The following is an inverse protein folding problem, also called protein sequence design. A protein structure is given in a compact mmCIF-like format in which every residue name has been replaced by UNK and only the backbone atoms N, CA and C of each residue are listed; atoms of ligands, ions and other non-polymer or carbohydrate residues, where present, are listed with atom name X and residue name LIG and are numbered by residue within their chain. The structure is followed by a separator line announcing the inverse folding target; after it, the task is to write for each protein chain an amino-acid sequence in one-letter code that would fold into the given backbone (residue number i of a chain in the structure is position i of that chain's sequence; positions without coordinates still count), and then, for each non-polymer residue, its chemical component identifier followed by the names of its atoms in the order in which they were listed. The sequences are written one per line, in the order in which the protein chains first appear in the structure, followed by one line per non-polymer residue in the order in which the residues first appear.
data_IF_004553003643
#
_entry.id   IF_004553003643
#
_cell.length_a   1.000
_cell.length_b   1.000
_cell.length_c   1.000
_cell.angle_alpha   90.00
_cell.angle_beta   90.00
_cell.angle_gamma   90.00
#
_symmetry.space_group_name_H-M   'P 1'
#
loop_
_entity.id
_entity.type
_entity.pdbx_description
1 polymer ?
#
# COMPACT_ATOMS: atom_id res chain seq x y z
N UNK A 1 -26.43 -11.80 39.47
CA UNK A 1 -27.07 -11.25 38.38
C UNK A 1 -26.08 -10.10 38.94
N UNK A 2 -25.13 -9.97 38.33
CA UNK A 2 -23.82 -8.88 38.49
C UNK A 2 -23.38 -8.44 37.15
N UNK A 3 -23.82 -7.40 36.63
CA UNK A 3 -23.72 -6.89 35.67
C UNK A 3 -22.46 -6.02 35.22
N UNK A 4 -21.63 -6.86 34.80
CA UNK A 4 -19.75 -6.22 34.59
C UNK A 4 -19.83 -5.00 33.45
N UNK A 5 -20.23 -4.11 34.15
CA UNK A 5 -20.03 -2.54 33.75
C UNK A 5 -18.46 -2.82 32.95
N UNK A 6 -18.47 -2.54 31.26
CA UNK A 6 -17.21 -2.71 30.69
C UNK A 6 -17.25 -1.25 30.39
N UNK A 7 -16.46 -0.63 31.41
CA UNK A 7 -15.64 0.80 31.21
C UNK A 7 -14.61 0.67 30.04
N UNK A 8 -15.00 1.42 28.59
CA UNK A 8 -13.95 2.08 27.79
C UNK A 8 -12.91 2.68 28.02
N UNK A 9 -11.91 2.54 27.99
CA UNK A 9 -10.76 3.39 28.13
C UNK A 9 -11.07 4.50 27.52
N UNK A 10 -11.21 5.44 27.64
CA UNK A 10 -11.28 6.83 26.78
C UNK A 10 -9.70 6.94 27.03
N UNK A 11 -9.23 6.97 26.06
CA UNK A 11 -7.83 7.91 26.01
C UNK A 11 -8.02 9.10 25.74
N UNK A 12 -7.27 9.78 26.33
CA UNK A 12 -7.79 11.62 26.58
C UNK A 12 -6.37 12.01 26.45
N UNK A 13 -6.28 11.71 25.10
CA UNK A 13 -5.06 12.84 24.22
C UNK A 13 -5.42 13.83 24.17
N UNK A 14 -4.33 14.17 24.80
CA UNK A 14 -4.97 16.09 24.80
C UNK A 14 -4.59 15.95 23.43
N UNK A 15 -5.59 17.02 22.66
CA UNK A 15 -5.53 17.44 20.94
C UNK A 15 -4.76 18.72 20.93
N UNK A 16 -3.44 19.20 21.56
CA UNK A 16 -2.50 19.90 21.39
C UNK A 16 -1.48 20.39 20.66
N UNK A 17 -0.82 19.14 20.25
CA UNK A 17 0.44 19.37 19.75
C UNK A 17 0.70 18.17 18.95
N UNK A 18 0.11 17.68 18.43
CA UNK A 18 0.16 16.34 17.16
C UNK A 18 0.53 17.02 15.61
N UNK A 19 1.40 16.78 15.08
CA UNK A 19 1.84 16.85 13.67
C UNK A 19 1.30 16.30 12.96
N UNK A 20 0.48 17.10 11.72
CA UNK A 20 -0.33 16.27 11.12
C UNK A 20 0.64 15.33 10.09
N UNK A 21 0.11 14.42 9.58
CA UNK A 21 1.39 13.62 8.49
C UNK A 21 0.19 12.63 7.89
N UNK A 22 0.74 13.20 6.71
CA UNK A 22 0.02 12.22 5.65
C UNK A 22 0.44 10.94 4.64
N UNK A 23 -0.16 10.21 4.88
CA UNK A 23 0.26 8.57 4.18
C UNK A 23 -0.61 9.20 2.93
N UNK A 24 -0.03 8.78 1.78
CA UNK A 24 -0.78 7.96 0.51
C UNK A 24 -0.68 6.29 0.27
N UNK A 25 -2.12 5.81 -0.20
CA UNK A 25 -1.76 4.64 -0.27
C UNK A 25 -1.25 4.41 -1.77
N UNK A 26 -1.06 2.78 -2.21
CA UNK A 26 -0.54 2.70 -3.70
C UNK A 26 -2.07 2.07 -4.03
N UNK A 27 -3.24 1.72 -3.51
CA UNK A 27 -4.54 1.27 -3.89
C UNK A 27 -5.35 1.73 -2.84
N UNK A 28 -7.03 1.31 -3.50
CA UNK A 28 -7.75 1.62 -2.53
C UNK A 28 -7.56 0.75 -1.06
N UNK A 29 -8.67 0.97 -0.29
CA UNK A 29 -8.20 0.45 1.06
C UNK A 29 -8.05 -1.10 0.88
N UNK A 30 -7.95 -1.78 1.94
CA UNK A 30 -7.90 -3.21 1.64
C UNK A 30 -7.29 -3.91 2.70
N UNK A 31 -7.12 -4.85 3.21
CA UNK A 31 -6.90 -5.64 4.21
C UNK A 31 -5.43 -5.81 4.31
N UNK A 32 -4.53 -5.52 3.16
CA UNK A 32 -3.28 -4.84 3.32
C UNK A 32 -2.80 -3.97 4.44
N UNK A 33 -3.40 -3.09 4.09
CA UNK A 33 -3.44 -1.76 4.86
C UNK A 33 -4.23 -1.41 6.03
N UNK A 34 -4.28 -2.86 6.71
CA UNK A 34 -5.22 -2.88 8.08
C UNK A 34 -4.40 -2.14 9.18
N UNK A 35 -2.95 -2.91 9.13
CA UNK A 35 -2.18 -1.93 10.14
C UNK A 35 -1.94 -0.45 10.06
N UNK A 36 -2.04 0.43 9.29
CA UNK A 36 -2.44 1.50 9.38
C UNK A 36 -3.28 2.13 10.33
N UNK A 37 -5.29 1.58 9.39
CA UNK A 37 -5.80 2.10 10.49
C UNK A 37 -6.12 1.50 11.97
N UNK A 38 -5.66 0.17 12.45
CA UNK A 38 -5.09 -0.53 13.29
C UNK A 38 -4.74 0.27 14.18
N UNK A 39 -3.30 1.57 13.97
CA UNK A 39 -2.59 1.96 14.64
C UNK A 39 -3.46 3.79 14.59
N UNK A 40 -4.15 3.98 13.85
CA UNK A 40 -5.13 4.94 14.02
C UNK A 40 -6.23 4.82 14.82
N UNK A 41 -6.52 3.66 15.26
CA UNK A 41 -7.82 3.56 15.69
C UNK A 41 -6.95 3.29 17.61
N UNK A 42 -6.46 2.46 17.52
CA UNK A 42 -5.09 2.33 18.63
C UNK A 42 -4.33 3.72 19.52
N UNK A 43 -4.63 4.55 18.34
CA UNK A 43 -3.95 6.17 19.16
C UNK A 43 -2.32 5.60 19.26
N UNK A 44 -1.93 4.98 18.51
CA UNK A 44 -0.24 4.40 18.10
C UNK A 44 0.59 5.92 17.64
N UNK A 45 0.12 6.16 16.61
CA UNK A 45 0.25 7.49 16.48
C UNK A 45 0.18 8.90 16.85
N UNK A 46 -1.02 8.65 17.70
CA UNK A 46 -1.07 9.60 18.78
C UNK A 46 -0.26 9.89 19.99
N UNK A 47 0.24 8.87 20.26
CA UNK A 47 1.35 8.46 21.24
C UNK A 47 2.94 8.76 20.90
N UNK A 48 3.16 8.78 19.57
CA UNK A 48 4.11 9.38 19.05
C UNK A 48 4.08 11.08 18.56
N UNK A 49 2.42 11.81 19.09
CA UNK A 49 3.16 13.41 18.34
C UNK A 49 2.28 13.13 16.94
N UNK A 50 2.13 12.27 16.53
CA UNK A 50 1.38 12.18 15.30
C UNK A 50 -0.20 12.40 14.71
N UNK A 51 -0.76 13.34 14.19
CA UNK A 51 -1.65 13.22 13.43
C UNK A 51 -2.13 12.60 12.45
N UNK A 52 -2.43 11.14 12.06
CA UNK A 52 -2.15 10.89 10.30
C UNK A 52 -3.26 10.71 9.79
N UNK A 53 -3.31 10.79 8.68
CA UNK A 53 -4.28 11.26 7.74
C UNK A 53 -4.19 10.45 6.16
N UNK A 54 -5.18 9.50 6.07
CA UNK A 54 -4.79 8.45 5.02
C UNK A 54 -5.53 9.27 3.78
N UNK A 55 -4.75 8.86 2.85
CA UNK A 55 -5.14 9.48 1.11
C UNK A 55 -5.20 8.44 0.57
N UNK A 56 -6.04 8.30 -0.62
CA UNK A 56 -6.24 7.44 -1.52
C UNK A 56 -5.77 7.92 -2.99
N UNK A 57 -5.06 6.83 -3.59
CA UNK A 57 -4.74 7.45 -5.29
C UNK A 57 -5.45 7.71 -6.26
N UNK A 58 -5.86 8.56 -6.55
CA UNK A 58 -6.58 8.73 -8.29
C UNK A 58 -5.89 8.07 -8.79
N UNK A 59 -4.84 7.59 -9.46
CA UNK A 59 -3.86 7.29 -10.16
C UNK A 59 -2.72 6.22 -10.14
N UNK A 60 -2.64 5.59 -10.89
CA UNK A 60 -1.96 4.16 -10.14
C UNK A 60 -0.35 4.60 -9.75
N UNK A 61 0.17 5.95 -9.78
CA UNK A 61 1.68 6.68 -9.81
C UNK A 61 1.18 7.73 -9.00
N UNK A 62 0.21 8.23 -8.22
CA UNK A 62 0.08 9.05 -6.94
C UNK A 62 0.91 8.99 -5.90
N UNK A 63 0.97 7.91 -5.30
CA UNK A 63 1.94 7.49 -4.53
C UNK A 63 3.43 7.92 -4.11
N UNK A 64 4.06 8.13 -5.66
CA UNK A 64 5.00 8.54 -5.90
C UNK A 64 5.66 9.79 -6.12
N UNK A 65 4.47 9.99 -7.15
CA UNK A 65 4.74 11.68 -7.06
C UNK A 65 4.14 12.61 -6.13
N UNK A 66 2.94 12.46 -5.12
CA UNK A 66 2.74 12.99 -4.20
C UNK A 66 3.90 13.33 -3.23
N UNK A 67 4.32 11.90 -2.54
CA UNK A 67 5.59 12.21 -2.19
C UNK A 67 6.50 13.03 -2.63
N UNK A 68 7.38 12.52 -3.64
CA UNK A 68 8.34 13.87 -4.55
C UNK A 68 7.77 14.92 -4.49
N UNK A 69 6.45 15.44 -4.69
CA UNK A 69 5.90 16.70 -4.42
C UNK A 69 5.87 17.33 -3.20
N UNK A 70 6.19 16.51 -1.92
CA UNK A 70 5.86 17.32 -0.54
C UNK A 70 4.22 17.10 -0.59
N UNK A 71 3.75 16.72 -1.13
CA UNK A 71 1.57 16.72 -0.92
C UNK A 71 1.41 15.58 -0.18
N UNK A 72 2.74 14.67 -0.13
CA UNK A 72 1.97 13.92 1.36
C UNK A 72 3.93 13.35 1.66
N UNK A 73 3.66 12.89 3.20
CA UNK A 73 4.94 12.78 4.00
C UNK A 73 5.06 11.38 3.57
N UNK A 74 4.42 10.34 3.53
CA UNK A 74 5.17 9.09 2.81
C UNK A 74 3.87 8.54 2.17
N UNK A 75 4.33 7.61 1.02
CA UNK A 75 3.53 6.92 0.56
C UNK A 75 3.76 5.23 0.09
N UNK A 76 2.77 4.39 0.08
CA UNK A 76 2.65 2.90 -0.17
C UNK A 76 3.43 2.93 -1.89
N UNK A 77 4.25 1.52 -1.86
CA UNK A 77 4.06 1.70 -3.36
C UNK A 77 4.90 0.70 -3.92
N UNK A 78 5.19 -0.04 -4.85
CA UNK A 78 6.03 -1.16 -4.92
C UNK A 78 7.24 -1.00 -5.41
N UNK A 79 7.97 -1.61 -4.72
CA UNK A 79 9.34 -1.29 -4.71
C UNK A 79 10.32 -1.23 -6.09
N UNK A 80 9.95 -2.09 -7.66
CA UNK A 80 10.09 -2.08 -8.46
C UNK A 80 9.68 -1.01 -8.76
N UNK A 81 8.61 -0.19 -9.35
CA UNK A 81 8.13 1.08 -9.68
C UNK A 81 9.45 1.94 -8.81
N UNK A 82 9.34 2.17 -7.48
CA UNK A 82 10.38 3.07 -6.78
C UNK A 82 11.64 3.23 -7.38
N UNK A 83 12.00 1.90 -7.28
CA UNK A 83 13.48 1.98 -8.17
C UNK A 83 13.69 2.56 -9.60
N UNK A 84 12.67 1.88 -10.33
CA UNK A 84 12.67 2.75 -11.63
C UNK A 84 12.56 3.59 -11.85
N UNK A 85 11.56 4.39 -11.12
CA UNK A 85 11.33 6.14 -10.98
C UNK A 85 12.33 6.68 -10.58
N UNK A 86 13.06 6.47 -9.46
CA UNK A 86 13.96 7.08 -9.07
C UNK A 86 15.61 7.15 -9.41
N UNK A 87 15.68 6.04 -9.94
CA UNK A 87 16.87 5.76 -11.35
C UNK A 87 16.96 6.00 -12.65
N UNK A 88 15.92 6.26 -13.46
CA UNK A 88 15.36 6.56 -14.42
C UNK A 88 14.72 8.44 -14.59
N UNK A 89 13.59 8.67 -13.67
CA UNK A 89 13.45 9.82 -13.43
C UNK A 89 14.09 11.02 -12.40
N UNK A 90 15.38 10.28 -12.07
CA UNK A 90 15.63 11.46 -10.65
C UNK A 90 14.60 11.90 -9.56
N UNK A 91 13.67 11.23 -9.28
CA UNK A 91 13.01 11.47 -8.03
C UNK A 91 13.53 11.38 -6.97
N UNK A 92 13.66 12.08 -6.20
CA UNK A 92 13.87 12.42 -4.48
C UNK A 92 13.15 11.92 -3.38
N UNK A 93 12.81 10.35 -3.70
CA UNK A 93 12.44 9.57 -2.78
C UNK A 93 13.13 8.56 -2.35
N UNK A 94 12.74 8.27 -1.18
CA UNK A 94 13.93 6.87 -0.31
C UNK A 94 12.55 6.03 -0.08
N UNK A 95 13.17 4.54 -0.04
CA UNK A 95 12.39 3.75 0.60
C UNK A 95 12.73 3.72 2.24
N UNK A 96 11.71 3.21 2.98
CA UNK A 96 11.97 3.56 4.24
C UNK A 96 12.18 2.40 5.31
N UNK A 97 11.18 1.34 4.86
CA UNK A 97 11.09 0.11 4.88
C UNK A 97 10.28 -0.75 3.78
N UNK A 98 10.09 -1.99 4.21
CA UNK A 98 8.96 -2.77 3.05
C UNK A 98 8.02 -3.57 4.69
N UNK A 99 6.69 -3.70 3.88
CA UNK A 99 5.57 -3.89 4.73
C UNK A 99 5.45 -5.60 4.05
N UNK A 100 5.57 -5.62 3.17
CA UNK A 100 5.28 -7.17 2.49
C UNK A 100 6.29 -7.69 1.93
N UNK A 101 7.00 -8.61 2.71
CA UNK A 101 7.91 -9.54 2.04
C UNK A 101 8.02 -10.21 1.54
N UNK A 102 7.08 -10.68 0.72
CA UNK A 102 7.14 -11.37 -0.21
C UNK A 102 6.17 -10.87 -1.69
N UNK A 103 6.00 -11.56 -2.78
CA UNK A 103 5.69 -10.89 -4.02
C UNK A 103 3.90 -11.17 -3.65
N UNK A 104 3.00 -9.74 -4.07
CA UNK A 104 2.07 -9.69 -4.33
C UNK A 104 1.29 -10.50 -5.39
N UNK A 105 1.86 -10.42 -6.17
CA UNK A 105 1.56 -10.91 -8.15
C UNK A 105 1.70 -12.38 -8.13
N UNK A 106 -0.11 -12.49 -8.42
CA UNK A 106 0.03 -13.74 -8.72
C UNK A 106 -0.94 -13.99 -10.25
N UNK A 107 -0.77 -15.04 -10.78
CA UNK A 107 -1.12 -15.25 -12.31
C UNK A 107 -2.54 -16.20 -11.58
N UNK A 108 -4.06 -16.08 -11.86
CA UNK A 108 -4.68 -16.67 -11.92
C UNK A 108 -5.50 -16.97 -13.14
N UNK A 109 -6.24 -18.33 -13.13
CA UNK A 109 -7.19 -18.55 -14.30
C UNK A 109 -8.03 -19.11 -13.64
N UNK A 110 -9.36 -19.57 -14.35
CA UNK A 110 -10.09 -20.28 -14.12
C UNK A 110 -9.80 -21.79 -14.26
N UNK A 111 -10.03 -22.94 -13.57
CA UNK A 111 -9.25 -24.63 -13.28
C UNK A 111 -10.22 -25.20 -14.67
N UNK A 112 -11.33 -24.35 -15.08
CA UNK A 112 -11.28 -25.11 -16.46
C UNK A 112 -10.71 -24.90 -17.49
N UNK A 113 -9.80 -23.70 -17.63
CA UNK A 113 -8.87 -23.35 -18.54
C UNK A 113 -7.60 -24.30 -18.78
N UNK A 114 -7.24 -25.29 -17.61
CA UNK A 114 -6.12 -25.98 -17.73
C UNK A 114 -4.91 -25.67 -17.83
N UNK A 115 -5.02 -24.14 -17.61
CA UNK A 115 -3.88 -23.70 -17.44
C UNK A 115 -2.84 -23.97 -15.84
N UNK A 116 -2.03 -24.64 -15.89
CA UNK A 116 -0.58 -25.50 -14.64
C UNK A 116 0.05 -24.73 -14.83
N UNK A 117 0.50 -24.31 -15.87
CA UNK A 117 1.80 -24.02 -15.81
C UNK A 117 2.55 -22.73 -16.94
N UNK A 118 3.53 -22.13 -16.61
CA UNK A 118 3.62 -20.86 -17.88
C UNK A 118 3.52 -20.72 -19.19
N UNK A 119 3.69 -22.24 -19.85
CA UNK A 119 3.25 -22.93 -21.18
C UNK A 119 2.74 -22.13 -21.80
N UNK A 120 1.48 -22.90 -20.43
CA UNK A 120 0.07 -23.19 -21.14
C UNK A 120 -0.59 -21.33 -21.43
N UNK A 121 0.31 -20.55 -20.89
CA UNK A 121 -0.52 -18.80 -21.21
C UNK A 121 0.10 -18.36 -22.78
N UNK A 122 0.71 -19.49 -23.54
CA UNK A 122 1.02 -18.47 -24.74
C UNK A 122 -0.52 -19.06 -25.80
N UNK A 123 -0.38 -17.42 -26.31
CA UNK A 123 -1.63 -17.55 -27.23
C UNK A 123 -2.61 -17.16 -26.42
N UNK A 124 -3.06 -16.79 -25.12
CA UNK A 124 -3.62 -16.55 -24.07
C UNK A 124 -4.02 -14.92 -23.90
N UNK A 125 -5.24 -15.11 -23.66
CA UNK A 125 -4.97 -13.71 -23.55
C UNK A 125 -5.12 -13.11 -21.86
N UNK A 126 -4.50 -12.21 -20.98
CA UNK A 126 -3.89 -12.03 -19.80
C UNK A 126 -4.29 -10.68 -19.30
N UNK A 127 -5.23 -10.27 -18.92
CA UNK A 127 -5.72 -9.11 -17.95
C UNK A 127 -4.58 -9.13 -16.91
N UNK A 128 -4.35 -7.65 -16.94
CA UNK A 128 -3.83 -6.82 -15.49
C UNK A 128 -4.01 -5.68 -15.32
N UNK A 129 -3.38 -4.83 -14.07
CA UNK A 129 -3.87 -3.47 -13.79
C UNK A 129 -3.49 -2.58 -14.50
N UNK A 130 -2.35 -2.64 -15.47
CA UNK A 130 -1.64 -1.96 -16.35
C UNK A 130 -0.93 -0.87 -15.54
N UNK A 131 -0.51 -1.85 -14.99
CA UNK A 131 0.87 -1.32 -14.44
C UNK A 131 2.13 -2.07 -14.55
N UNK A 132 3.57 -1.19 -15.08
CA UNK A 132 4.31 -1.64 -15.52
C UNK A 132 5.10 -2.53 -14.95
N UNK A 133 5.12 -2.84 -13.93
CA UNK A 133 5.55 -4.13 -12.63
C UNK A 133 4.58 -5.39 -13.29
N UNK A 134 3.63 -5.60 -13.68
CA UNK A 134 2.96 -6.63 -14.15
C UNK A 134 3.29 -6.69 -15.41
N UNK A 135 3.07 -6.20 -16.32
CA UNK A 135 3.49 -6.78 -18.24
C UNK A 135 5.13 -6.70 -17.43
N UNK A 136 6.13 -6.84 -16.68
CA UNK A 136 7.61 -7.05 -17.17
C UNK A 136 7.42 -8.87 -16.04
N UNK A 137 6.57 -8.74 -15.63
CA UNK A 137 6.62 -10.25 -14.92
C UNK A 137 5.76 -11.27 -15.32
N UNK A 138 4.38 -10.69 -16.35
CA UNK A 138 4.15 -11.77 -17.68
C UNK A 138 4.99 -12.07 -18.40
N UNK A 139 5.87 -11.13 -19.12
CA UNK A 139 6.67 -11.33 -20.26
C UNK A 139 7.93 -12.01 -19.61
N UNK A 140 8.12 -11.94 -18.67
CA UNK A 140 9.23 -12.68 -18.04
C UNK A 140 8.79 -14.29 -17.63
N UNK A 141 7.50 -14.76 -17.48
CA UNK A 141 6.88 -15.86 -17.18
C UNK A 141 6.78 -16.40 -18.69
N UNK A 142 6.91 -16.30 -19.75
CA UNK A 142 6.86 -16.41 -21.14
C UNK A 142 8.07 -16.63 -21.90
#
# INVERSE_FOLDING_TARGET
TDTASSEAAESTASNGDLEDFSIVLDWYPNAVHSFIYTAIEKGYYAEEGLNVHVQFPANTNDAITMTAAGQADAGLYYQPNIISTATNQDVPVRILGTIVQHPLNIVMSMKSSNITCAKDLKGKIIGYPGTVDNEYFVKAMM
#
